data_IF_718631537175
#
_entry.id   IF_718631537175
#
_cell.length_a   1.000
_cell.length_b   1.000
_cell.length_c   1.000
_cell.angle_alpha   90.00
_cell.angle_beta   90.00
_cell.angle_gamma   90.00
#
_symmetry.space_group_name_H-M   'P 1'
#
loop_
_entity.id
_entity.type
_entity.pdbx_description
1 polymer ?
#
# COMPACT_ATOMS: atom_id res chain seq x y z
N UNK A 1 -10.26 9.24 2.28
CA UNK A 1 -9.92 8.67 0.54
C UNK A 1 -8.57 9.28 0.58
N UNK A 2 -7.46 8.24 0.14
CA UNK A 2 -6.32 8.31 -0.39
C UNK A 2 -6.40 8.66 -2.27
N UNK A 3 -6.27 9.71 -2.86
CA UNK A 3 -6.24 10.09 -4.23
C UNK A 3 -4.44 10.22 -4.60
N UNK A 4 -4.13 9.01 -5.54
CA UNK A 4 -3.02 9.07 -6.22
C UNK A 4 -2.91 9.46 -7.97
N UNK A 5 -2.28 11.15 -7.55
CA UNK A 5 -2.39 11.31 -8.68
C UNK A 5 -1.43 11.12 -9.50
N UNK A 6 -0.96 10.81 -10.44
CA UNK A 6 0.15 10.48 -11.37
C UNK A 6 0.36 11.67 -12.85
N UNK A 7 1.75 12.45 -12.54
CA UNK A 7 1.90 13.41 -14.43
C UNK A 7 2.67 12.35 -14.95
N UNK A 8 1.99 12.50 -16.48
CA UNK A 8 2.14 11.83 -17.42
C UNK A 8 3.85 11.91 -17.61
N UNK A 9 4.29 13.54 -17.45
CA UNK A 9 5.49 13.86 -18.11
C UNK A 9 6.64 13.05 -17.36
N UNK A 10 6.68 12.66 -16.63
CA UNK A 10 8.01 12.13 -15.31
C UNK A 10 7.79 10.93 -14.72
N UNK A 11 6.36 10.50 -14.76
CA UNK A 11 5.83 9.40 -13.90
C UNK A 11 6.26 9.35 -12.55
N UNK A 12 5.42 10.61 -12.24
CA UNK A 12 5.35 10.94 -10.83
C UNK A 12 4.45 10.45 -9.79
N UNK A 13 4.06 10.19 -8.59
CA UNK A 13 3.06 10.24 -7.96
C UNK A 13 3.03 11.33 -6.54
N UNK A 14 1.64 11.33 -6.42
CA UNK A 14 1.59 12.65 -4.87
C UNK A 14 0.29 12.19 -4.23
N UNK A 15 0.40 12.20 -2.96
CA UNK A 15 -0.79 11.67 -2.26
C UNK A 15 -1.50 12.64 -1.46
N UNK A 16 -3.07 12.66 -1.52
CA UNK A 16 -3.98 13.60 -0.76
C UNK A 16 -4.45 12.83 0.48
N UNK A 17 -4.51 13.14 1.40
CA UNK A 17 -4.88 13.01 2.79
C UNK A 17 -5.48 14.32 3.82
N UNK A 18 -6.49 13.86 4.02
CA UNK A 18 -7.30 14.57 5.14
C UNK A 18 -6.68 16.47 4.93
N UNK A 19 -6.47 16.75 3.51
CA UNK A 19 -6.50 18.18 2.92
C UNK A 19 -4.75 17.86 2.89
N UNK A 20 -3.81 17.27 3.33
CA UNK A 20 -2.57 17.71 3.38
C UNK A 20 -1.74 16.79 1.82
N UNK A 21 -0.99 17.10 0.92
CA UNK A 21 -0.62 16.52 -0.02
C UNK A 21 0.79 15.66 -0.15
N UNK A 22 1.48 14.91 -0.44
CA UNK A 22 2.70 14.36 -0.23
C UNK A 22 3.84 14.99 -1.05
N UNK A 23 4.89 15.16 -0.86
CA UNK A 23 5.88 15.35 -1.97
C UNK A 23 5.63 14.64 -3.16
N UNK A 24 6.28 14.68 -4.30
CA UNK A 24 5.87 14.00 -5.72
C UNK A 24 7.03 12.81 -5.46
N UNK A 25 6.80 11.97 -5.13
CA UNK A 25 7.46 10.88 -5.62
C UNK A 25 7.67 10.16 -7.39
N UNK A 26 9.04 9.63 -7.32
CA UNK A 26 9.10 9.29 -8.89
C UNK A 26 8.78 7.71 -8.70
N UNK A 27 7.70 7.23 -10.19
CA UNK A 27 7.55 5.67 -10.07
C UNK A 27 8.66 5.40 -10.93
N UNK A 28 9.54 4.07 -10.16
CA UNK A 28 10.61 3.42 -10.68
C UNK A 28 10.20 1.84 -11.63
N UNK A 29 8.91 1.57 -11.41
CA UNK A 29 8.47 0.19 -11.15
C UNK A 29 7.02 0.48 -11.75
N UNK A 30 6.51 -0.73 -12.51
CA UNK A 30 4.97 -0.85 -12.99
C UNK A 30 5.06 -1.20 -14.64
N UNK A 31 3.76 -1.53 -14.74
CA UNK A 31 3.62 -2.29 -16.14
C UNK A 31 3.27 -1.17 -17.15
N UNK A 32 3.76 -1.02 -18.99
CA UNK A 32 2.84 -0.03 -18.86
C UNK A 32 1.64 -0.02 -19.44
N UNK A 33 1.11 0.98 -19.71
CA UNK A 33 -0.71 1.16 -19.78
C UNK A 33 -1.23 0.22 -20.76
N UNK A 34 -1.65 -0.77 -21.27
CA UNK A 34 -2.60 -1.41 -22.23
C UNK A 34 -1.92 -2.08 -22.74
N UNK A 35 -0.58 -3.29 -21.69
CA UNK A 35 -0.53 -4.31 -21.96
C UNK A 35 -1.31 -5.78 -21.35
N UNK A 36 -1.51 -6.47 -22.60
CA UNK A 36 -2.16 -7.60 -22.54
C UNK A 36 -1.96 -8.69 -21.16
N UNK A 37 -0.36 -8.41 -20.83
CA UNK A 37 0.10 -8.91 -19.81
C UNK A 37 -0.35 -8.29 -18.34
N UNK A 38 -0.48 -6.86 -18.00
CA UNK A 38 -0.75 -6.01 -17.16
C UNK A 38 -1.78 -6.54 -15.87
N UNK A 39 -2.78 -7.16 -16.48
CA UNK A 39 -3.32 -7.93 -15.74
C UNK A 39 -3.08 -9.18 -15.16
N UNK A 40 -2.40 -10.11 -15.93
CA UNK A 40 -1.59 -11.47 -15.52
C UNK A 40 -0.58 -11.13 -14.33
N UNK A 41 0.07 -10.31 -14.98
CA UNK A 41 1.18 -9.68 -13.64
C UNK A 41 0.71 -9.26 -12.25
N UNK A 42 0.18 -8.45 -12.56
CA UNK A 42 -0.65 -7.60 -11.23
C UNK A 42 -1.45 -8.77 -10.12
N UNK A 43 -1.82 -9.70 -10.78
CA UNK A 43 -2.56 -11.46 -10.26
C UNK A 43 -1.49 -11.94 -9.39
N UNK A 44 -0.46 -12.11 -10.31
CA UNK A 44 1.27 -12.88 -9.59
C UNK A 44 1.82 -12.04 -8.31
N UNK A 45 1.87 -10.69 -8.66
CA UNK A 45 2.42 -9.81 -7.73
C UNK A 45 1.32 -9.76 -6.38
N UNK A 46 0.17 -9.55 -6.75
CA UNK A 46 -0.89 -9.42 -5.46
C UNK A 46 -0.73 -10.60 -4.26
N UNK A 47 -0.56 -11.69 -5.58
CA UNK A 47 -0.92 -13.30 -4.85
C UNK A 47 0.92 -13.65 -3.81
N UNK A 48 1.62 -12.94 -4.30
CA UNK A 48 3.04 -12.97 -3.44
C UNK A 48 2.83 -12.05 -2.30
N UNK A 49 2.19 -10.94 -2.06
CA UNK A 49 2.28 -10.27 -1.07
C UNK A 49 1.86 -10.82 0.25
N UNK A 50 1.10 -12.02 0.69
CA UNK A 50 1.10 -12.35 1.57
C UNK A 50 2.53 -12.98 2.40
N UNK A 51 3.61 -13.01 1.74
CA UNK A 51 4.93 -13.09 1.78
C UNK A 51 5.68 -12.23 2.58
N UNK A 52 5.26 -10.88 2.14
CA UNK A 52 5.73 -10.33 2.61
C UNK A 52 5.23 -9.43 4.22
N UNK A 53 4.29 -10.26 4.41
CA UNK A 53 3.77 -9.97 5.92
C UNK A 53 4.10 -10.62 6.89
N UNK A 54 4.66 -10.39 8.40
CA UNK A 54 5.16 -11.29 9.06
C UNK A 54 3.88 -11.58 10.84
N UNK A 55 3.26 -10.05 10.87
CA UNK A 55 2.80 -9.99 11.64
C UNK A 55 1.37 -9.56 11.85
N UNK A 56 0.54 -9.79 10.64
CA UNK A 56 -0.63 -8.95 9.89
C UNK A 56 -1.11 -10.14 8.84
N UNK A 57 -2.59 -10.09 8.90
CA UNK A 57 -3.43 -11.42 8.06
C UNK A 57 -4.20 -10.19 6.86
N UNK A 58 -3.21 -10.68 5.70
CA UNK A 58 -3.83 -10.08 4.16
C UNK A 58 -5.11 -11.00 4.38
N UNK A 59 -6.05 -10.28 3.62
CA UNK A 59 -7.53 -10.63 2.94
C UNK A 59 -7.29 -10.36 1.21
N UNK A 60 -6.90 -10.86 0.27
CA UNK A 60 -6.87 -10.74 -0.94
C UNK A 60 -8.35 -10.99 -1.41
N UNK A 61 -8.87 -10.17 -2.88
CA UNK A 61 -9.83 -10.25 -3.26
C UNK A 61 -9.33 -9.73 -5.19
N UNK A 62 -9.20 -10.40 -5.86
CA UNK A 62 -9.02 -9.90 -7.31
C UNK A 62 -7.58 -8.64 -6.91
N UNK A 63 -7.72 -7.49 -7.47
CA UNK A 63 -6.75 -5.91 -7.29
C UNK A 63 -7.46 -5.32 -5.81
N UNK A 64 -8.39 -5.89 -4.81
CA UNK A 64 -8.56 -5.72 -3.67
C UNK A 64 -7.64 -6.28 -2.42
N UNK A 65 -6.72 -5.78 -1.64
CA UNK A 65 -6.30 -6.15 -0.43
C UNK A 65 -6.73 -5.39 1.21
N UNK A 66 -6.80 -6.48 1.78
CA UNK A 66 -7.39 -5.73 3.37
C UNK A 66 -6.02 -6.20 4.10
N UNK A 67 -5.60 -5.42 5.26
CA UNK A 67 -4.66 -6.17 6.18
C UNK A 67 -4.78 -5.87 7.09
N UNK A 68 -5.31 -7.26 8.26
CA UNK A 68 -5.71 -7.06 9.36
C UNK A 68 -4.84 -7.21 10.38
N UNK A 69 -4.56 -6.73 11.56
CA UNK A 69 -4.03 -6.80 12.42
C UNK A 69 -4.74 -6.79 13.76
N UNK A 70 -4.22 -7.27 15.02
CA UNK A 70 -4.69 -8.08 16.28
C UNK A 70 -3.80 -7.83 17.19
N UNK A 71 -3.84 -6.98 18.37
CA UNK A 71 -3.20 -6.95 19.60
C UNK A 71 -3.91 -6.66 20.74
N UNK A 72 -4.10 -7.30 21.84
CA UNK A 72 -4.33 -6.34 23.33
C UNK A 72 -3.66 -5.00 24.05
N UNK A 73 -2.11 -5.05 23.10
CA UNK A 73 -1.62 -3.80 23.40
C UNK A 73 -1.52 -2.31 22.24
N UNK A 74 -2.07 -1.44 21.96
CA UNK A 74 -1.84 -0.56 20.86
C UNK A 74 -0.63 -0.27 20.21
N UNK A 75 0.50 -0.13 21.27
CA UNK A 75 1.79 0.26 20.56
C UNK A 75 1.95 -0.87 19.85
N UNK A 76 2.01 -2.35 20.45
CA UNK A 76 2.02 -3.36 19.51
C UNK A 76 1.52 -3.29 18.37
N UNK A 77 0.50 -2.93 18.25
CA UNK A 77 -0.42 -3.18 17.42
C UNK A 77 -0.19 -2.18 16.02
N UNK A 78 0.37 -1.16 16.60
CA UNK A 78 0.63 -0.20 15.54
C UNK A 78 2.14 -0.24 15.34
N UNK A 79 3.01 -0.95 15.99
CA UNK A 79 4.21 -1.40 15.62
C UNK A 79 4.06 -2.79 14.29
N UNK A 80 3.58 -3.41 14.97
CA UNK A 80 3.41 -4.36 13.96
C UNK A 80 2.83 -4.39 12.58
N UNK A 81 1.82 -3.85 12.50
CA UNK A 81 1.32 -3.23 10.82
C UNK A 81 2.18 -2.22 10.37
N UNK A 82 3.25 -1.16 10.95
CA UNK A 82 3.75 -0.51 10.32
C UNK A 82 5.12 -1.07 9.94
N UNK A 83 5.66 -2.40 10.43
CA UNK A 83 6.78 -3.08 9.97
C UNK A 83 6.28 -3.65 9.10
N UNK A 84 5.22 -4.68 9.46
CA UNK A 84 4.96 -4.83 7.77
C UNK A 84 4.41 -4.19 6.83
N UNK A 85 4.02 -3.29 6.95
CA UNK A 85 4.18 -2.02 5.28
C UNK A 85 4.96 -1.67 5.27
N UNK A 86 6.29 -1.69 5.99
CA UNK A 86 7.64 -1.34 5.31
C UNK A 86 7.94 -2.89 4.30
N UNK A 87 7.96 -3.95 4.70
CA UNK A 87 8.26 -5.16 3.84
C UNK A 87 7.40 -5.05 2.33
N UNK A 88 6.52 -4.32 2.57
CA UNK A 88 5.36 -4.24 1.23
C UNK A 88 6.71 -3.87 0.04
N UNK A 89 6.80 -4.53 -0.97
CA UNK A 89 7.62 -4.02 -2.52
C UNK A 89 7.15 -2.51 -2.78
N UNK A 90 7.86 -1.87 -3.12
CA UNK A 90 7.78 -0.32 -3.31
C UNK A 90 6.73 -0.06 -4.70
N UNK A 91 6.39 -1.18 -5.17
CA UNK A 91 5.49 -0.69 -6.40
C UNK A 91 3.97 -0.20 -5.53
N UNK A 92 4.03 -0.70 -4.69
CA UNK A 92 2.52 -0.07 -3.71
C UNK A 92 2.93 1.09 -3.82
N UNK A 93 1.90 2.11 -3.91
CA UNK A 93 2.20 3.39 -3.37
C UNK A 93 2.26 3.52 -1.58
N UNK A 94 2.94 4.04 -1.17
CA UNK A 94 3.71 4.19 0.15
C UNK A 94 3.10 5.13 1.49
N UNK A 95 2.09 5.44 0.85
CA UNK A 95 1.28 6.75 0.55
C UNK A 95 0.40 7.01 1.67
N UNK A 96 -0.25 5.47 2.31
CA UNK A 96 -0.64 6.09 3.66
C UNK A 96 -0.84 5.88 5.02
N UNK A 97 0.78 5.58 5.20
CA UNK A 97 1.15 5.24 6.67
C UNK A 97 1.44 6.63 7.59
N UNK A 98 0.31 7.36 7.81
CA UNK A 98 0.18 8.08 8.45
C UNK A 98 -0.47 7.43 9.59
N UNK A 99 -0.21 6.15 10.70
CA UNK A 99 -0.56 5.44 11.54
C UNK A 99 -2.01 5.79 11.28
N UNK A 100 -2.32 4.64 11.26
CA UNK A 100 -4.15 3.99 11.56
C UNK A 100 -4.09 4.45 13.39
N UNK A 101 -4.53 5.39 13.64
CA UNK A 101 -4.76 6.32 14.91
C UNK A 101 -6.21 5.43 14.86
N UNK A 102 -6.59 4.23 15.01
CA UNK A 102 -7.28 3.24 15.51
C UNK A 102 -7.68 4.16 16.93
N UNK A 103 -8.95 4.87 16.44
CA UNK A 103 -9.48 5.78 17.80
C UNK A 103 -9.89 4.52 18.71
N UNK A 104 -9.53 4.88 19.80
CA UNK A 104 -10.63 3.50 21.36
C UNK A 104 -12.08 4.43 21.11
N UNK A 105 -12.69 4.13 21.29
CA UNK A 105 -14.15 4.18 21.62
C UNK A 105 -14.45 4.71 22.53
#
# INVERSE_FOLDING_TARGET
MVRVLSNNSKRQQVCFVNGHTSSPTQITCGVPQGSILGPLLFSLYINDMPKCLKSTTPCLYADDAEIVASSLDYDTLVKNLNDDLKNLPLGLPKIGYNTIQLKPN
#
